data_IF_783407506886
#
_entry.id   IF_783407506886
#
_cell.length_a   1.000
_cell.length_b   1.000
_cell.length_c   1.000
_cell.angle_alpha   90.00
_cell.angle_beta   90.00
_cell.angle_gamma   90.00
#
_symmetry.space_group_name_H-M   'P 1'
#
loop_
_entity.id
_entity.type
_entity.pdbx_description
1 polymer ?
#
# COMPACT_ATOMS: atom_id res chain seq x y z
N UNK A 1 -5.99 11.33 15.27
CA UNK A 1 -6.98 10.87 14.94
C UNK A 1 -6.19 9.48 14.96
N UNK A 2 -7.01 8.08 14.98
CA UNK A 2 -7.02 6.96 14.75
C UNK A 2 -6.75 6.42 13.40
N UNK A 3 -5.28 5.42 13.28
CA UNK A 3 -4.85 4.94 12.24
C UNK A 3 -6.53 4.40 11.25
N UNK A 4 -6.73 4.51 9.91
CA UNK A 4 -6.76 4.06 9.06
C UNK A 4 -6.47 3.16 7.89
N UNK A 5 -7.66 2.19 7.22
CA UNK A 5 -6.64 1.29 6.44
C UNK A 5 -7.65 1.88 5.06
N UNK A 6 -6.81 2.23 4.27
CA UNK A 6 -7.13 2.67 2.75
C UNK A 6 -7.17 1.74 1.68
N UNK A 7 -8.11 1.69 0.66
CA UNK A 7 -7.83 1.01 -0.22
C UNK A 7 -7.65 1.31 -1.75
N UNK A 8 -6.28 1.41 -2.90
CA UNK A 8 -6.12 2.27 -3.69
C UNK A 8 -6.26 0.54 -4.69
N UNK A 9 -6.68 1.48 -6.37
CA UNK A 9 -6.42 0.72 -7.16
C UNK A 9 -5.52 1.49 -8.68
N UNK A 10 -4.41 0.78 -8.97
CA UNK A 10 -3.94 1.95 -10.18
C UNK A 10 -4.73 2.01 -11.07
N UNK A 11 -5.15 2.75 -11.93
CA UNK A 11 -5.94 3.49 -12.73
C UNK A 11 -5.89 2.83 -14.31
N UNK A 12 -4.49 3.10 -14.79
CA UNK A 12 -3.85 1.69 -15.48
C UNK A 12 -3.84 0.48 -15.51
N UNK A 13 -4.69 0.30 -14.64
CA UNK A 13 -4.24 -1.43 -14.51
C UNK A 13 -3.66 -2.33 -14.36
N UNK A 14 -2.33 -1.40 -14.30
CA UNK A 14 -0.70 -2.21 -13.84
C UNK A 14 -1.05 -2.85 -12.58
N UNK A 15 -0.08 -3.37 -12.08
CA UNK A 15 0.85 -3.28 -10.99
C UNK A 15 1.24 -2.69 -10.67
N UNK A 16 1.60 -2.36 -8.53
CA UNK A 16 2.32 -1.00 -8.02
C UNK A 16 3.63 -1.22 -8.41
N UNK A 17 4.12 -2.05 -8.77
CA UNK A 17 5.64 -2.93 -9.35
C UNK A 17 5.91 -2.43 -10.58
N UNK A 18 5.31 -2.39 -11.60
CA UNK A 18 4.87 -2.04 -12.99
C UNK A 18 4.86 -0.22 -12.56
N UNK A 19 3.93 0.46 -12.19
CA UNK A 19 3.53 1.42 -12.55
C UNK A 19 5.11 2.33 -11.71
N UNK A 20 5.63 2.07 -10.39
CA UNK A 20 6.15 2.53 -9.81
C UNK A 20 7.77 2.41 -10.84
N UNK A 21 8.01 1.74 -11.20
CA UNK A 21 9.19 1.52 -12.30
C UNK A 21 9.22 2.80 -13.37
N UNK A 22 8.08 2.74 -14.10
CA UNK A 22 7.64 2.91 -15.07
C UNK A 22 7.66 4.74 -14.88
N UNK A 23 7.43 5.52 -13.45
CA UNK A 23 7.21 6.48 -12.80
C UNK A 23 8.40 6.76 -12.49
N UNK A 24 9.25 5.96 -12.41
CA UNK A 24 10.42 6.40 -11.37
C UNK A 24 11.06 7.46 -11.89
N UNK A 25 11.30 7.86 -13.07
CA UNK A 25 12.08 9.03 -12.79
C UNK A 25 11.43 10.53 -13.06
N UNK A 26 10.08 10.82 -12.78
CA UNK A 26 9.33 11.87 -12.77
C UNK A 26 9.09 11.84 -11.26
N UNK A 27 9.04 10.68 -10.38
CA UNK A 27 8.97 10.77 -9.20
C UNK A 27 10.13 11.19 -9.08
N UNK A 28 11.25 10.60 -9.21
CA UNK A 28 12.73 11.04 -8.71
C UNK A 28 13.20 12.57 -8.89
N UNK A 29 12.92 12.96 -10.07
CA UNK A 29 12.59 14.68 -10.06
C UNK A 29 12.39 15.53 -9.59
N UNK A 30 10.97 14.96 -9.33
CA UNK A 30 9.75 15.88 -8.05
C UNK A 30 9.99 15.54 -6.88
N UNK A 31 9.92 14.79 -6.50
CA UNK A 31 10.60 14.15 -4.80
C UNK A 31 12.22 15.02 -4.63
N UNK A 32 13.25 15.07 -5.55
CA UNK A 32 14.08 15.81 -4.93
C UNK A 32 14.05 17.86 -5.13
N UNK A 33 13.38 17.59 -6.37
CA UNK A 33 12.95 19.13 -6.28
C UNK A 33 12.30 19.71 -5.00
N UNK A 34 11.38 18.97 -4.43
CA UNK A 34 10.41 19.39 -3.10
C UNK A 34 11.27 19.29 -2.14
N UNK A 35 12.51 18.18 -2.21
CA UNK A 35 13.07 18.17 -0.65
C UNK A 35 14.19 19.37 -0.80
N UNK A 36 14.68 20.12 -2.32
CA UNK A 36 15.61 21.32 -2.20
C UNK A 36 14.79 22.57 -1.60
N UNK A 37 13.10 22.35 -2.38
CA UNK A 37 12.47 23.93 -2.33
C UNK A 37 12.38 23.94 -0.53
N UNK A 38 12.05 22.83 0.20
CA UNK A 38 11.79 22.61 1.16
C UNK A 38 12.79 22.78 2.38
N UNK A 39 13.74 22.31 2.27
CA UNK A 39 15.42 22.81 2.67
C UNK A 39 15.26 24.34 2.62
N UNK A 40 15.05 25.14 1.27
CA UNK A 40 15.38 26.42 1.13
C UNK A 40 14.50 27.29 1.55
N UNK A 41 13.07 27.04 1.81
CA UNK A 41 12.04 27.90 2.65
C UNK A 41 12.23 27.63 3.88
N UNK A 42 12.13 26.25 4.41
CA UNK A 42 11.68 26.11 5.66
C UNK A 42 13.21 25.70 6.62
N UNK A 43 13.86 24.89 5.92
CA UNK A 43 15.35 24.55 6.49
C UNK A 43 14.79 22.66 7.52
N UNK A 44 13.85 22.37 6.50
CA UNK A 44 13.38 21.19 6.95
C UNK A 44 13.81 20.32 5.81
N UNK A 45 14.06 18.92 5.67
CA UNK A 45 14.22 17.80 4.71
C UNK A 45 13.38 17.26 5.47
N UNK A 46 12.57 16.51 3.46
CA UNK A 46 11.13 15.90 3.88
C UNK A 46 11.54 14.51 3.01
N UNK A 47 12.42 13.78 3.15
CA UNK A 47 13.22 12.57 2.70
C UNK A 47 14.07 12.57 3.26
N UNK A 48 14.73 10.89 4.14
CA UNK A 48 15.29 10.64 4.22
C UNK A 48 17.00 11.14 3.20
N UNK A 49 18.07 10.86 4.14
CA UNK A 49 19.61 11.27 3.15
C UNK A 49 19.39 10.23 2.77
N UNK A 50 19.29 8.77 3.09
CA UNK A 50 19.50 7.23 2.17
C UNK A 50 18.33 7.32 0.73
N UNK A 51 17.11 8.48 1.41
CA UNK A 51 16.70 8.32 -0.17
C UNK A 51 16.93 8.90 -1.26
N UNK A 52 17.03 10.25 -0.33
CA UNK A 52 18.23 11.17 -1.73
C UNK A 52 19.02 11.02 -2.18
N UNK A 53 20.07 10.62 -1.41
CA UNK A 53 21.47 9.73 -2.16
C UNK A 53 20.92 8.98 -2.78
N UNK A 54 20.00 7.53 -2.47
CA UNK A 54 19.77 6.99 -3.79
C UNK A 54 19.18 7.48 -4.96
N UNK A 55 18.21 8.29 -4.74
CA UNK A 55 17.52 9.08 -6.17
C UNK A 55 18.85 9.86 -6.82
N UNK A 56 19.67 10.26 -6.14
CA UNK A 56 20.71 11.31 -6.82
C UNK A 56 21.62 10.46 -7.77
N UNK A 57 21.82 9.09 -7.46
CA UNK A 57 23.11 7.95 -7.99
C UNK A 57 22.17 7.30 -8.48
N UNK A 58 21.19 6.78 -8.49
CA UNK A 58 20.66 6.34 -9.44
C UNK A 58 19.72 6.37 -10.53
N UNK A 59 20.01 6.42 -12.14
CA UNK A 59 18.95 6.89 -13.10
C UNK A 59 17.94 6.37 -13.32
N UNK A 60 17.58 4.56 -12.85
CA UNK A 60 16.56 3.73 -12.77
C UNK A 60 16.40 3.02 -11.57
N UNK A 61 14.91 2.86 -11.39
CA UNK A 61 14.94 1.52 -10.27
C UNK A 61 14.68 0.49 -10.76
N UNK A 62 15.85 0.07 -9.80
CA UNK A 62 15.77 -1.36 -9.85
C UNK A 62 15.51 -2.18 -8.63
N UNK A 63 14.58 -2.50 -8.46
CA UNK A 63 13.96 -3.04 -7.07
C UNK A 63 14.77 -3.88 -6.64
N UNK A 64 16.32 -4.30 -6.82
CA UNK A 64 16.47 -5.41 -6.01
C UNK A 64 18.03 -4.96 -5.16
N UNK A 65 18.06 -3.95 -5.71
CA UNK A 65 19.25 -3.10 -5.41
C UNK A 65 19.33 -2.58 -4.04
N UNK A 66 18.47 -1.78 -3.94
CA UNK A 66 18.01 -0.76 -2.43
C UNK A 66 18.22 -1.65 -1.46
N UNK A 67 18.52 -1.49 -0.23
CA UNK A 67 17.78 -2.39 1.28
C UNK A 67 16.32 -2.57 1.74
N UNK A 68 16.06 -3.50 1.92
CA UNK A 68 14.33 -3.15 1.77
C UNK A 68 13.94 -2.43 2.65
N UNK A 69 14.94 -1.68 3.52
CA UNK A 69 13.63 -0.51 4.28
C UNK A 69 13.78 0.70 3.30
N UNK A 70 15.21 0.68 2.82
CA UNK A 70 14.84 1.96 1.89
C UNK A 70 13.82 1.91 0.57
N UNK A 71 13.39 0.84 0.21
CA UNK A 71 12.51 0.25 -1.08
C UNK A 71 11.23 0.58 -0.51
N UNK A 72 10.86 0.19 0.96
CA UNK A 72 9.91 0.42 1.27
C UNK A 72 9.82 1.68 2.02
N UNK A 73 10.31 2.52 2.01
CA UNK A 73 10.41 4.38 2.44
C UNK A 73 10.12 4.47 0.84
N UNK A 74 11.24 4.48 -0.18
CA UNK A 74 10.95 5.20 -1.31
C UNK A 74 9.04 4.86 -1.98
N UNK A 75 8.57 3.48 -1.79
CA UNK A 75 7.61 2.92 -1.75
C UNK A 75 6.56 4.03 -1.19
N UNK A 76 6.58 4.35 0.27
CA UNK A 76 5.78 5.03 0.87
C UNK A 76 5.58 6.67 0.43
N UNK A 77 6.88 7.15 -0.07
CA UNK A 77 6.86 8.55 -0.72
C UNK A 77 6.25 8.63 -2.17
N UNK A 78 6.65 7.34 -2.92
CA UNK A 78 5.75 6.99 -3.85
C UNK A 78 4.45 7.25 -4.11
N UNK A 79 3.86 6.30 -2.88
CA UNK A 79 2.15 6.64 -2.59
C UNK A 79 1.49 7.34 -2.36
N UNK A 80 2.43 7.96 -1.40
CA UNK A 80 1.45 8.86 -0.05
C UNK A 80 1.81 10.20 -0.17
N UNK A 81 2.90 10.57 -1.20
CA UNK A 81 3.69 12.22 -1.67
C UNK A 81 3.38 12.40 -2.93
N UNK A 82 4.07 11.59 -3.66
CA UNK A 82 4.06 11.79 -4.82
C UNK A 82 2.88 11.63 -6.09
N UNK A 83 1.98 10.62 -5.57
CA UNK A 83 0.80 9.90 -6.68
C UNK A 83 -0.41 10.94 -5.96
N UNK A 84 -0.53 11.94 -4.42
CA UNK A 84 -1.19 12.47 -3.76
C UNK A 84 -0.85 14.24 -4.49
N UNK A 85 0.02 14.83 -4.28
CA UNK A 85 0.30 15.90 -4.20
C UNK A 85 1.78 15.82 -5.74
N UNK A 86 2.31 14.85 -6.20
CA UNK A 86 3.01 15.17 -7.33
C UNK A 86 2.15 15.31 -8.78
N UNK A 87 3.00 14.99 -9.61
CA UNK A 87 2.65 14.41 -11.19
C UNK A 87 1.97 12.86 -11.21
N UNK A 88 2.19 12.25 -10.14
CA UNK A 88 1.62 10.87 -10.31
C UNK A 88 0.12 11.39 -9.57
N UNK A 89 -0.36 12.56 -9.52
CA UNK A 89 -1.75 12.91 -9.22
C UNK A 89 -2.96 12.61 -10.19
N UNK A 90 -3.27 11.01 -9.88
CA UNK A 90 -4.39 10.29 -10.50
C UNK A 90 -3.74 9.04 -10.76
N UNK A 91 -2.53 8.80 -10.65
CA UNK A 91 -2.17 7.37 -10.87
C UNK A 91 -3.04 5.73 -10.19
N UNK A 92 -2.99 6.39 -9.02
CA UNK A 92 -4.36 5.82 -8.01
C UNK A 92 -5.56 6.23 -7.84
N UNK A 93 -6.52 5.40 -7.68
CA UNK A 93 -8.04 5.87 -7.23
C UNK A 93 -8.50 5.06 -6.15
N UNK A 94 -8.74 5.77 -5.23
CA UNK A 94 -9.22 5.31 -3.65
C UNK A 94 -10.56 4.30 -3.69
N UNK A 95 -10.59 3.28 -3.18
CA UNK A 95 -11.63 2.23 -3.51
C UNK A 95 -12.64 1.93 -1.90
N UNK A 96 -13.47 1.87 -1.83
CA UNK A 96 -14.15 1.56 -0.78
C UNK A 96 -14.28 2.56 0.46
N UNK A 97 -14.47 2.24 1.77
CA UNK A 97 -14.69 3.26 2.91
C UNK A 97 -13.64 3.15 3.44
N UNK A 98 -12.70 4.18 3.85
CA UNK A 98 -11.71 4.42 4.55
C UNK A 98 -12.27 4.11 6.41
N UNK A 99 -11.95 3.11 7.22
CA UNK A 99 -12.49 2.30 8.27
C UNK A 99 -11.19 2.60 9.43
N UNK A 100 -11.55 2.74 10.63
CA UNK A 100 -9.95 2.86 11.65
C UNK A 100 -9.84 1.29 11.77
N UNK A 101 -8.21 1.10 11.94
CA UNK A 101 -8.45 -0.50 12.21
C UNK A 101 -8.46 -1.06 12.97
N UNK A 102 -8.97 -0.29 14.05
CA UNK A 102 -9.75 -0.72 15.71
C UNK A 102 -10.87 -1.64 14.67
N UNK A 103 -11.41 -1.07 13.84
CA UNK A 103 -12.72 -1.47 13.33
C UNK A 103 -12.54 -3.50 12.41
N UNK A 104 -11.34 -3.59 12.43
CA UNK A 104 -10.71 -4.69 12.14
C UNK A 104 -10.30 -5.75 13.19
N UNK A 105 -10.52 -5.57 14.51
CA UNK A 105 -9.78 -6.25 15.92
C UNK A 105 -10.57 -7.28 15.83
N UNK A 106 -12.28 -7.51 15.60
CA UNK A 106 -13.38 -8.36 15.94
C UNK A 106 -12.86 -9.65 14.24
N UNK A 107 -13.07 -8.65 13.01
CA UNK A 107 -12.62 -9.50 11.79
C UNK A 107 -11.31 -10.63 11.91
N UNK A 108 -9.90 -10.40 12.53
CA UNK A 108 -8.82 -10.85 13.00
C UNK A 108 -9.53 -12.08 13.57
N UNK A 109 -10.10 -11.72 14.52
CA UNK A 109 -10.60 -12.81 15.71
C UNK A 109 -11.20 -13.88 14.90
N UNK A 110 -12.21 -13.54 14.14
CA UNK A 110 -13.10 -14.35 13.48
C UNK A 110 -12.19 -15.00 12.29
N UNK A 111 -11.34 -14.33 11.85
CA UNK A 111 -10.53 -15.12 10.31
C UNK A 111 -9.55 -15.95 10.96
N UNK A 112 -8.93 -16.10 12.71
CA UNK A 112 -8.13 -16.59 13.21
C UNK A 112 -8.98 -18.31 13.49
N UNK A 113 -10.20 -17.92 14.08
CA UNK A 113 -11.26 -19.17 14.08
C UNK A 113 -11.42 -19.92 12.96
N UNK A 114 -11.38 -19.64 11.70
CA UNK A 114 -11.61 -20.56 10.57
C UNK A 114 -11.04 -21.61 9.85
N UNK A 115 -9.64 -22.07 11.18
CA UNK A 115 -8.73 -23.07 10.64
C UNK A 115 -8.03 -22.78 9.30
N UNK A 116 -8.30 -21.86 8.60
CA UNK A 116 -7.71 -21.64 7.32
C UNK A 116 -6.64 -20.58 7.26
N UNK A 117 -5.63 -21.32 7.04
CA UNK A 117 -4.01 -20.84 7.17
C UNK A 117 -4.08 -19.95 6.13
N UNK A 118 -4.32 -19.84 4.91
CA UNK A 118 -4.38 -19.35 3.75
C UNK A 118 -5.00 -17.93 3.79
N UNK A 119 -6.12 -17.80 4.46
CA UNK A 119 -7.13 -17.14 4.63
C UNK A 119 -6.64 -16.04 5.41
N UNK A 120 -5.77 -16.62 6.78
CA UNK A 120 -5.63 -15.59 7.60
C UNK A 120 -4.02 -14.76 7.15
N UNK A 121 -3.00 -15.41 6.26
CA UNK A 121 -1.91 -15.18 5.76
C UNK A 121 -2.67 -13.84 5.24
N UNK A 122 -3.15 -14.20 3.86
CA UNK A 122 -3.52 -13.02 3.31
C UNK A 122 -4.31 -12.08 4.13
N UNK A 123 -5.44 -12.39 5.23
CA UNK A 123 -6.13 -11.22 5.90
C UNK A 123 -4.97 -10.41 6.54
N UNK A 124 -3.73 -10.84 7.50
CA UNK A 124 -3.08 -10.50 8.20
C UNK A 124 -1.64 -8.88 7.28
N UNK A 125 -2.34 -9.11 6.34
CA UNK A 125 -1.31 -8.17 4.84
C UNK A 125 -2.02 -6.69 5.44
N UNK A 126 -3.47 -6.72 6.52
CA UNK A 126 -3.80 -5.56 6.78
C UNK A 126 -3.18 -5.01 8.01
N UNK A 127 -2.42 -5.86 8.28
CA UNK A 127 -1.80 -5.64 9.97
C UNK A 127 -0.32 -5.42 9.62
N UNK A 128 0.31 -5.62 8.90
CA UNK A 128 1.83 -5.80 8.64
C UNK A 128 2.27 -5.42 6.91
N UNK A 129 1.08 -5.41 6.27
CA UNK A 129 1.51 -4.57 5.16
C UNK A 129 2.50 -6.14 4.48
N UNK A 130 3.35 -5.79 3.04
CA UNK A 130 3.77 -6.43 2.37
C UNK A 130 4.83 -5.76 1.76
N UNK A 131 6.26 -6.04 1.96
CA UNK A 131 7.39 -5.49 0.56
C UNK A 131 7.24 -5.82 -0.64
N UNK A 132 7.38 -4.74 -1.42
CA UNK A 132 7.26 -5.17 -2.88
C UNK A 132 8.20 -5.82 -3.60
N UNK A 133 8.99 -6.22 -2.59
CA UNK A 133 10.36 -7.05 -3.39
C UNK A 133 10.21 -8.58 -3.00
N UNK A 134 9.38 -9.35 -2.03
CA UNK A 134 9.84 -10.79 -1.89
C UNK A 134 8.45 -10.66 -1.02
N UNK A 135 7.77 -10.33 -0.63
CA UNK A 135 6.40 -10.75 -0.05
C UNK A 135 6.46 -10.73 1.68
N UNK A 136 7.63 -10.15 1.88
CA UNK A 136 8.30 -10.22 3.23
C UNK A 136 7.33 -8.99 4.08
N UNK A 137 7.40 -8.71 5.38
CA UNK A 137 6.50 -8.04 6.22
C UNK A 137 7.04 -6.65 5.30
N UNK A 138 6.49 -5.71 5.38
CA UNK A 138 6.69 -4.53 5.42
C UNK A 138 7.60 -3.60 6.47
N UNK A 139 8.37 -3.25 6.00
CA UNK A 139 9.27 -2.08 6.97
C UNK A 139 8.10 -0.33 7.66
N UNK A 140 7.55 -0.48 8.73
CA UNK A 140 6.88 0.56 9.00
C UNK A 140 7.53 1.92 8.97
N UNK A 141 7.22 2.81 8.31
CA UNK A 141 7.59 4.17 7.94
C UNK A 141 7.12 5.42 8.41
N UNK A 142 7.53 6.09 9.39
CA UNK A 142 6.34 7.19 9.87
C UNK A 142 5.43 6.53 10.42
N UNK A 143 4.82 5.31 10.66
CA UNK A 143 4.01 5.04 11.45
C UNK A 143 2.40 4.24 10.10
N UNK A 144 3.52 4.30 9.11
CA UNK A 144 2.36 4.20 7.77
C UNK A 144 3.00 2.52 7.44
N UNK A 145 1.84 2.27 6.61
CA UNK A 145 2.06 0.27 6.21
C UNK A 145 1.50 0.36 5.07
N UNK A 146 2.07 -0.38 3.91
CA UNK A 146 2.02 -0.52 2.54
C UNK A 146 1.83 -1.98 2.48
N UNK A 147 1.20 -2.43 1.77
CA UNK A 147 0.60 -3.90 1.36
C UNK A 147 -0.32 -4.31 0.30
N UNK A 148 -0.26 -5.12 -0.66
CA UNK A 148 -1.44 -5.42 -1.83
C UNK A 148 -1.62 -6.85 -1.95
N UNK A 149 -2.83 -6.79 -2.09
CA UNK A 149 -3.48 -8.27 -2.46
C UNK A 149 -3.07 -8.57 -3.81
N UNK A 150 -2.89 -9.27 -4.42
CA UNK A 150 -2.87 -9.77 -5.86
C UNK A 150 -4.32 -10.79 -6.25
N UNK A 151 -3.94 -10.97 -7.75
CA UNK A 151 -5.31 -10.97 -8.25
C UNK A 151 -5.45 -12.61 -7.82
N UNK A 152 -4.64 -13.32 -7.62
CA UNK A 152 -5.08 -14.60 -6.99
C UNK A 152 -5.91 -14.72 -5.52
N UNK A 153 -5.10 -13.80 -4.70
CA UNK A 153 -5.55 -13.81 -3.51
C UNK A 153 -7.19 -12.46 -3.46
N UNK A 154 -7.26 -11.73 -4.33
CA UNK A 154 -8.50 -11.16 -4.37
C UNK A 154 -9.19 -12.13 -4.61
N UNK A 155 -9.66 -13.06 -5.43
CA UNK A 155 -10.05 -14.24 -5.91
C UNK A 155 -10.41 -15.14 -4.55
N UNK A 156 -9.36 -15.89 -4.27
CA UNK A 156 -9.16 -16.44 -2.64
C UNK A 156 -10.24 -15.47 -1.63
N UNK A 157 -9.93 -14.43 -1.60
CA UNK A 157 -10.99 -13.55 -0.77
C UNK A 157 -12.44 -13.82 -0.58
N UNK A 158 -12.86 -13.34 -1.97
CA UNK A 158 -14.18 -13.29 -2.29
C UNK A 158 -14.75 -14.88 -2.43
N UNK A 159 -13.96 -16.03 -2.41
CA UNK A 159 -14.52 -17.29 -2.22
C UNK A 159 -14.76 -17.75 -0.88
N UNK A 160 -13.42 -17.46 -0.11
CA UNK A 160 -14.20 -17.80 1.30
C UNK A 160 -14.25 -16.96 2.50
N UNK A 161 -14.45 -15.55 1.81
CA UNK A 161 -15.38 -14.86 2.43
C UNK A 161 -16.80 -15.20 2.90
N UNK A 162 -17.36 -15.41 1.35
CA UNK A 162 -18.64 -16.38 1.13
C UNK A 162 -18.86 -17.34 1.96
N UNK A 163 -18.23 -18.16 2.96
CA UNK A 163 -17.92 -19.16 3.96
C UNK A 163 -18.19 -18.79 5.09
N UNK A 164 -18.00 -17.43 5.54
CA UNK A 164 -18.27 -17.16 6.67
C UNK A 164 -19.31 -16.88 7.14
N UNK A 165 -19.80 -17.76 8.37
CA UNK A 165 -20.83 -17.68 9.42
C UNK A 165 -20.75 -16.18 10.04
N UNK A 166 -20.48 -15.52 9.55
CA UNK A 166 -20.65 -14.07 10.66
C UNK A 166 -20.96 -12.83 10.21
N UNK A 167 -22.72 -12.65 9.12
CA UNK A 167 -22.45 -11.23 8.17
C UNK A 167 -22.11 -10.09 8.71
N UNK A 168 -22.36 -9.69 10.17
CA UNK A 168 -22.39 -8.40 10.66
C UNK A 168 -21.00 -7.96 10.95
N UNK A 169 -19.80 -8.19 10.87
CA UNK A 169 -18.66 -7.43 11.10
C UNK A 169 -18.09 -6.47 10.01
N UNK A 170 -17.88 -5.60 10.63
CA UNK A 170 -17.74 -4.34 9.82
C UNK A 170 -16.29 -4.42 9.09
N UNK A 171 -15.19 -5.24 9.82
CA UNK A 171 -13.95 -5.70 9.09
C UNK A 171 -14.24 -6.50 7.91
N UNK A 172 -15.06 -7.20 8.07
CA UNK A 172 -15.64 -8.19 6.68
C UNK A 172 -16.52 -7.68 6.03
N UNK A 173 -17.21 -7.21 6.32
CA UNK A 173 -18.22 -6.21 5.31
C UNK A 173 -17.71 -5.39 4.61
N UNK A 174 -16.63 -4.23 5.23
CA UNK A 174 -15.46 -3.44 4.26
C UNK A 174 -14.75 -4.27 3.19
N UNK A 175 -14.13 -5.14 3.12
CA UNK A 175 -13.79 -6.09 2.40
C UNK A 175 -14.69 -6.42 1.53
N UNK A 176 -15.84 -6.64 1.43
CA UNK A 176 -16.98 -7.45 0.36
C UNK A 176 -16.59 -6.19 -0.07
N UNK A 177 -17.12 -4.70 0.47
CA UNK A 177 -17.68 -3.72 -0.45
C UNK A 177 -16.76 -3.52 -0.99
N UNK A 178 -15.16 -3.14 -0.48
CA UNK A 178 -13.78 -3.28 -1.19
C UNK A 178 -14.00 -4.14 -2.72
N UNK A 179 -14.05 -5.62 -2.32
CA UNK A 179 -14.07 -6.61 -3.53
C UNK A 179 -15.15 -6.34 -4.25
N UNK A 180 -16.33 -6.13 -4.33
CA UNK A 180 -17.20 -5.67 -5.02
C UNK A 180 -17.43 -4.75 -5.92
N UNK A 181 -16.30 -3.47 -4.97
CA UNK A 181 -16.02 -2.11 -6.07
C UNK A 181 -15.40 -2.15 -6.71
N UNK A 182 -13.77 -3.27 -6.83
CA UNK A 182 -12.82 -3.09 -7.72
C UNK A 182 -13.20 -3.84 -8.72
N UNK A 183 -13.89 -5.13 -8.63
CA UNK A 183 -14.49 -5.96 -9.52
C UNK A 183 -13.65 -7.00 -9.89
N UNK A 184 -14.16 -7.77 -10.99
CA UNK A 184 -13.12 -9.21 -10.81
C UNK A 184 -12.10 -9.57 -12.04
N UNK A 185 -11.89 -8.23 -12.09
CA UNK A 185 -10.68 -8.45 -13.47
C UNK A 185 -9.64 -7.23 -12.92
N UNK A 186 -9.09 -7.14 -12.14
CA UNK A 186 -8.16 -6.53 -11.30
C UNK A 186 -6.99 -7.08 -10.93
N UNK A 187 -5.74 -6.93 -11.54
CA UNK A 187 -4.28 -7.43 -11.19
C UNK A 187 -3.92 -7.17 -9.61
N UNK A 188 -4.43 -5.81 -9.04
CA UNK A 188 -3.88 -6.06 -7.48
C UNK A 188 -4.70 -4.60 -7.24
N UNK A 189 -4.35 -5.22 -5.47
CA UNK A 189 -5.53 -3.72 -4.60
C UNK A 189 -4.21 -3.23 -3.87
N UNK A 190 -4.25 -1.99 -3.44
CA UNK A 190 -3.30 -1.56 -2.68
C UNK A 190 -3.72 -1.06 -1.33
N UNK A 191 -3.38 -1.68 -0.68
CA UNK A 191 -3.24 -1.39 1.07
C UNK A 191 -2.39 -0.69 1.95
N UNK A 192 -3.23 0.78 2.12
CA UNK A 192 -2.55 2.11 2.69
C UNK A 192 -3.10 2.05 4.47
N UNK A 193 -2.36 1.56 5.33
CA UNK A 193 -2.82 1.79 6.87
C UNK A 193 -1.84 3.36 6.81
N UNK A 194 -3.00 4.69 6.90
CA UNK A 194 -2.56 5.92 7.23
C UNK A 194 -3.21 5.89 8.50
N UNK A 195 -1.68 7.24 9.35
CA UNK A 195 -2.27 7.87 10.46
C UNK A 195 -3.90 8.86 10.45
#
# INVERSE_FOLDING_TARGET
>A
MGKRIAFYEMKNGQSLRETFVENYSDFKKWTLCQNKDSIEKYNEQIISNDVENFLESNSELDLQKPEQKLLDELLTEFLLVFCDYGKGSGLVKLIGPLIGTHNYKNSFKIIAKQKNKALADIWNILKVGRSLRNGNQFTVIDGDIIGFWDRNELNYLRNELNGIENKNDIGIDCINQVLTEIGENKNELIIVTEI
#
